data_IF_990325978890
#
_entry.id   IF_990325978890
#
_cell.length_a   1.000
_cell.length_b   1.000
_cell.length_c   1.000
_cell.angle_alpha   90.00
_cell.angle_beta   90.00
_cell.angle_gamma   90.00
#
_symmetry.space_group_name_H-M   'P 1'
#
loop_
_entity.id
_entity.type
_entity.pdbx_description
1 polymer ?
#
# COMPACT_ATOMS: atom_id res chain seq x y z
N UNK A 1 10.53 6.85 20.59
CA UNK A 1 9.53 5.85 20.76
C UNK A 1 8.14 6.65 20.27
N UNK A 2 8.30 6.61 19.02
CA UNK A 2 6.82 7.53 18.61
C UNK A 2 5.50 6.79 19.34
N UNK A 3 4.19 7.89 19.66
CA UNK A 3 3.51 7.02 20.15
C UNK A 3 2.40 6.58 19.67
N UNK A 4 1.81 5.39 19.68
CA UNK A 4 0.91 4.40 19.13
C UNK A 4 -0.03 5.22 19.35
N UNK A 5 -0.77 6.38 18.44
CA UNK A 5 -1.95 6.72 18.21
C UNK A 5 -2.94 5.50 18.14
N UNK A 6 -3.90 5.02 18.65
CA UNK A 6 -4.73 3.97 18.09
C UNK A 6 -5.14 4.44 16.93
N UNK A 7 -5.24 3.63 15.99
CA UNK A 7 -5.75 4.02 14.48
C UNK A 7 -7.29 4.15 14.39
N UNK A 8 -7.30 5.07 14.58
CA UNK A 8 -8.90 5.65 14.12
C UNK A 8 -9.86 5.40 13.67
N UNK A 9 -9.16 3.67 12.65
CA UNK A 9 -10.72 2.75 11.61
C UNK A 9 -10.37 1.76 11.97
N UNK A 10 -10.97 0.68 11.86
CA UNK A 10 -11.03 -0.39 11.67
C UNK A 10 -10.52 -0.32 9.77
N UNK A 11 -10.83 -1.95 9.13
CA UNK A 11 -10.46 -1.77 7.88
C UNK A 11 -12.24 -1.94 7.09
N UNK A 12 -13.60 -1.63 8.39
CA UNK A 12 -15.02 -1.68 7.58
C UNK A 12 -14.83 0.09 6.85
N UNK A 13 -13.59 0.53 7.82
CA UNK A 13 -13.89 2.32 7.53
C UNK A 13 -13.07 2.91 6.11
N UNK A 14 -12.38 1.54 5.27
CA UNK A 14 -11.47 2.20 4.25
C UNK A 14 -12.71 3.03 3.33
N UNK A 15 -13.99 2.35 2.84
CA UNK A 15 -14.63 2.79 1.94
C UNK A 15 -15.23 4.11 2.73
N UNK A 16 -14.81 5.01 1.39
CA UNK A 16 -15.22 6.37 1.22
C UNK A 16 -14.20 7.15 1.94
N UNK A 17 -13.00 6.61 2.38
CA UNK A 17 -11.94 7.23 2.67
C UNK A 17 -10.98 8.04 1.54
N UNK A 18 -10.01 8.74 1.56
CA UNK A 18 -8.85 9.20 0.84
C UNK A 18 -8.04 9.17 1.73
N UNK A 19 -7.19 7.97 0.88
CA UNK A 19 -5.22 7.90 1.17
C UNK A 19 -4.17 8.24 0.58
N UNK A 20 -3.14 8.50 1.10
CA UNK A 20 -2.32 9.51 0.16
C UNK A 20 -0.96 8.52 0.74
N UNK A 21 -0.50 8.37 -0.30
CA UNK A 21 0.87 7.35 -0.23
C UNK A 21 2.34 7.77 -0.74
N UNK A 22 2.72 7.96 0.45
CA UNK A 22 4.37 8.17 0.40
C UNK A 22 5.36 7.18 0.24
N UNK A 23 5.85 7.33 -1.40
CA UNK A 23 6.79 6.43 -1.91
C UNK A 23 6.11 5.70 -2.50
N UNK A 24 4.64 5.77 -3.65
CA UNK A 24 3.62 4.91 -3.66
C UNK A 24 4.03 3.61 -4.70
N UNK A 25 5.46 4.05 -5.75
CA UNK A 25 6.06 3.17 -6.70
C UNK A 25 6.37 1.87 -5.81
N UNK A 26 6.84 1.75 -4.45
CA UNK A 26 7.54 0.35 -3.44
C UNK A 26 6.54 -0.74 -3.88
N UNK A 27 7.14 -1.69 -4.28
CA UNK A 27 6.60 -2.87 -4.31
C UNK A 27 5.42 -3.36 -3.57
N UNK A 28 5.71 -3.35 -2.46
CA UNK A 28 4.59 -3.57 -1.44
C UNK A 28 3.63 -2.35 -1.32
N UNK A 29 4.06 -1.25 -1.39
CA UNK A 29 3.37 0.40 -1.33
C UNK A 29 1.91 -0.35 -2.67
N UNK A 30 2.99 -0.22 -4.06
CA UNK A 30 1.92 -0.42 -5.21
C UNK A 30 0.65 -1.26 -5.16
N UNK A 31 1.28 -2.50 -4.77
CA UNK A 31 0.39 -3.43 -3.99
C UNK A 31 -1.19 -3.20 -3.39
N UNK A 32 -0.76 -2.43 -1.72
CA UNK A 32 -1.24 -2.24 -0.91
C UNK A 32 -2.49 -0.60 -1.27
N UNK A 33 -1.75 -0.12 -1.63
CA UNK A 33 -3.11 1.00 -3.10
C UNK A 33 -3.58 0.30 -3.42
N UNK A 34 -3.66 -0.86 -4.96
CA UNK A 34 -4.46 -1.08 -5.36
C UNK A 34 -5.42 -1.58 -4.42
N UNK A 35 -4.72 -2.55 -3.60
CA UNK A 35 -6.10 -3.06 -2.69
C UNK A 35 -6.83 -2.40 -2.08
N UNK A 36 -6.59 -0.98 -1.31
CA UNK A 36 -7.48 0.07 -0.57
C UNK A 36 -8.71 0.56 -1.64
N UNK A 37 -7.79 0.69 -2.87
CA UNK A 37 -9.01 0.90 -3.94
C UNK A 37 -9.52 0.18 -3.63
N UNK A 38 -9.51 -1.11 -4.13
CA UNK A 38 -10.71 -2.30 -4.66
C UNK A 38 -11.35 -2.30 -3.24
N UNK A 39 -10.82 -2.07 -1.79
CA UNK A 39 -12.37 -1.96 -1.20
C UNK A 39 -12.82 -0.77 -0.59
N UNK A 40 -13.13 0.48 -2.21
CA UNK A 40 -13.36 1.45 -2.11
C UNK A 40 -12.84 2.59 -1.44
N UNK A 41 -11.34 2.61 -1.02
CA UNK A 41 -10.88 3.71 -1.00
C UNK A 41 -10.51 4.85 -1.97
N UNK A 42 -10.44 6.00 -1.85
CA UNK A 42 -9.87 6.55 -3.10
C UNK A 42 -8.43 6.61 -2.80
N UNK A 43 -7.47 6.79 -3.79
CA UNK A 43 -5.75 6.57 -3.35
C UNK A 43 -5.70 7.55 -4.62
N UNK A 44 -4.51 8.29 -3.82
CA UNK A 44 -3.35 8.91 -4.71
C UNK A 44 -2.38 8.71 -3.90
N UNK A 45 -1.27 9.13 -4.41
CA UNK A 45 0.10 9.28 -3.41
C UNK A 45 1.72 9.65 -4.63
N UNK A 46 2.45 10.20 -3.84
CA UNK A 46 3.85 10.50 -4.53
C UNK A 46 4.94 9.31 -4.33
N UNK A 47 5.80 9.58 -5.15
CA UNK A 47 7.03 8.99 -5.56
C UNK A 47 7.99 9.62 -6.12
N UNK A 48 9.36 9.63 -5.34
CA UNK A 48 10.49 10.46 -6.08
C UNK A 48 10.98 9.87 -7.40
N UNK A 49 10.29 8.53 -7.98
CA UNK A 49 11.26 8.04 -9.24
C UNK A 49 9.82 7.66 -10.30
N UNK A 50 10.45 7.96 -11.41
CA UNK A 50 9.32 7.39 -12.60
C UNK A 50 9.25 5.78 -12.89
N UNK A 51 8.49 5.26 -13.11
CA UNK A 51 8.79 3.75 -13.00
C UNK A 51 7.27 3.04 -13.87
N UNK A 52 7.96 1.31 -14.28
CA UNK A 52 6.88 1.08 -14.54
C UNK A 52 5.91 1.02 -13.59
N UNK A 53 5.98 0.92 -12.22
CA UNK A 53 4.77 0.80 -11.58
C UNK A 53 3.76 1.60 -11.01
N UNK A 54 4.73 3.33 -11.30
CA UNK A 54 3.79 4.09 -11.03
C UNK A 54 2.79 4.72 -12.26
N UNK A 55 3.84 3.93 -13.53
CA UNK A 55 2.84 4.21 -14.87
C UNK A 55 1.32 3.18 -14.66
N UNK A 56 1.78 1.84 -13.87
CA UNK A 56 0.23 1.14 -13.63
C UNK A 56 -0.18 1.74 -13.15
N UNK A 57 -0.10 2.16 -12.06
CA UNK A 57 -0.83 2.98 -10.81
C UNK A 57 -1.51 4.35 -11.45
N UNK A 58 -0.93 4.51 -12.53
CA UNK A 58 -1.54 6.06 -13.45
C UNK A 58 -2.48 5.22 -14.37
N UNK A 59 -2.40 3.99 -14.88
CA UNK A 59 -3.15 3.89 -16.19
C UNK A 59 -4.53 2.74 -15.13
N UNK A 60 -4.45 2.58 -13.94
CA UNK A 60 -5.22 2.29 -13.34
C UNK A 60 -6.33 2.82 -12.47
N UNK A 61 -6.09 4.30 -12.81
CA UNK A 61 -7.11 5.84 -12.03
C UNK A 61 -6.95 5.63 -10.22
N UNK A 62 -5.09 5.27 -10.26
CA UNK A 62 -4.79 6.18 -9.41
C UNK A 62 -3.20 7.15 -9.58
N UNK A 63 -3.70 8.26 -9.26
CA UNK A 63 -3.15 9.37 -9.57
C UNK A 63 -1.80 9.14 -8.49
N UNK A 64 -0.48 9.55 -9.29
CA UNK A 64 0.53 9.49 -8.81
C UNK A 64 1.32 10.97 -9.10
N UNK A 65 1.95 11.71 -7.75
CA UNK A 65 2.41 12.87 -8.09
C UNK A 65 4.47 12.57 -7.73
N UNK A 66 5.19 13.22 -8.97
CA UNK A 66 6.21 13.28 -8.25
C UNK A 66 7.11 14.25 -7.57
N UNK A 67 5.89 15.45 -7.07
CA UNK A 67 6.44 16.48 -6.51
C UNK A 67 6.29 16.34 -5.02
N UNK A 68 7.31 16.02 -4.00
CA UNK A 68 7.06 15.36 -2.66
C UNK A 68 6.96 16.81 -1.84
N UNK A 69 7.11 17.85 -2.62
CA UNK A 69 7.13 19.49 -1.24
C UNK A 69 6.14 19.48 -0.32
N UNK A 70 4.95 18.58 -0.08
CA UNK A 70 3.98 18.69 0.99
C UNK A 70 2.99 19.53 0.13
N UNK A 71 3.07 19.73 -0.77
CA UNK A 71 1.74 20.43 -1.74
C UNK A 71 0.39 19.61 -1.63
N UNK A 72 0.48 18.64 -1.98
CA UNK A 72 -0.28 17.08 -2.42
C UNK A 72 -0.82 16.79 -0.40
N UNK A 73 -0.43 17.83 0.32
CA UNK A 73 -0.61 17.37 1.69
C UNK A 73 -1.94 17.91 1.71
N UNK A 74 -3.57 17.71 2.08
CA UNK A 74 -4.42 18.49 2.25
C UNK A 74 -5.73 18.23 3.35
N UNK A 75 -6.48 18.74 3.65
CA UNK A 75 -7.42 18.41 4.90
C UNK A 75 -8.44 17.29 3.92
N UNK A 76 -8.69 17.25 2.83
CA UNK A 76 -9.19 16.25 2.07
C UNK A 76 -9.14 14.57 1.90
N UNK A 77 -7.65 14.74 3.02
CA UNK A 77 -6.70 13.23 2.81
C UNK A 77 -7.25 13.07 4.35
N UNK A 78 -7.89 11.51 4.33
CA UNK A 78 -8.28 11.47 5.54
C UNK A 78 -7.14 10.34 6.32
N UNK A 79 -5.88 9.70 5.70
CA UNK A 79 -4.83 9.10 5.96
C UNK A 79 -3.84 8.97 5.31
N UNK A 80 -2.44 9.45 5.82
CA UNK A 80 -1.39 8.91 5.38
C UNK A 80 -0.51 7.93 5.42
N UNK A 81 -0.29 6.90 4.21
CA UNK A 81 0.64 5.66 4.32
C UNK A 81 1.62 6.04 3.85
N UNK A 82 2.75 5.47 4.60
CA UNK A 82 4.27 5.79 4.09
C UNK A 82 5.14 4.17 4.42
N UNK A 83 5.94 4.43 3.30
CA UNK A 83 6.96 3.59 3.58
C UNK A 83 8.17 3.79 4.43
N UNK A 84 8.77 2.65 5.15
CA UNK A 84 9.79 2.91 6.10
C UNK A 84 11.13 3.52 5.48
N UNK A 85 11.04 3.63 4.44
CA UNK A 85 12.54 4.25 3.54
C UNK A 85 12.30 5.84 3.91
N UNK A 86 10.90 6.37 4.05
CA UNK A 86 10.71 7.87 4.22
C UNK A 86 10.87 8.25 5.48
N UNK A 87 12.24 9.31 5.68
CA UNK A 87 12.48 9.97 6.72
C UNK A 87 11.40 10.66 7.51
N UNK A 88 11.72 10.87 8.69
CA UNK A 88 10.67 11.63 9.67
C UNK A 88 10.74 12.68 9.07
N UNK A 89 11.72 13.42 9.01
CA UNK A 89 11.62 14.93 8.19
C UNK A 89 11.03 14.89 6.89
N UNK A 90 10.47 14.07 5.95
CA UNK A 90 10.21 14.76 4.98
C UNK A 90 9.14 15.27 4.77
N UNK A 91 8.94 16.82 3.70
CA UNK A 91 7.87 17.57 3.96
C UNK A 91 6.26 16.88 3.82
N UNK A 92 6.08 15.77 2.78
CA UNK A 92 4.71 15.40 3.36
C UNK A 92 4.44 15.12 4.72
N UNK A 93 5.09 14.05 5.66
CA UNK A 93 5.46 14.08 6.62
C UNK A 93 4.55 14.74 8.44
N UNK A 94 5.72 15.81 7.25
CA UNK A 94 5.67 17.08 8.59
C UNK A 94 4.24 17.86 8.10
N UNK A 95 3.86 18.27 6.58
CA UNK A 95 3.03 18.77 6.32
C UNK A 95 1.16 18.39 7.21
N UNK A 96 1.47 16.80 6.60
CA UNK A 96 0.24 15.66 7.28
C UNK A 96 0.36 16.02 9.48
N UNK A 97 1.42 15.96 9.90
CA UNK A 97 1.63 16.30 11.26
C UNK A 97 0.69 17.65 11.60
N UNK A 98 1.55 18.41 10.43
CA UNK A 98 1.12 20.38 10.88
C UNK A 98 -0.79 20.50 10.85
N UNK A 99 -1.22 19.55 10.39
CA UNK A 99 -3.02 19.65 9.86
C UNK A 99 -3.98 18.47 10.96
N UNK A 100 -2.77 17.57 11.42
CA UNK A 100 -3.31 16.35 11.99
C UNK A 100 -3.95 15.09 11.27
N UNK A 101 -3.37 14.98 10.74
CA UNK A 101 -3.89 13.83 9.38
C UNK A 101 -3.02 12.72 10.02
N UNK A 102 -3.91 11.45 10.65
CA UNK A 102 -3.17 10.15 11.00
C UNK A 102 -1.99 9.73 9.70
N UNK A 103 -0.53 9.39 10.54
CA UNK A 103 0.74 8.97 9.50
C UNK A 103 0.25 7.22 10.02
N UNK A 104 0.29 6.34 8.81
CA UNK A 104 0.40 5.46 9.41
C UNK A 104 1.56 4.67 8.08
N UNK A 105 2.54 3.71 8.97
CA UNK A 105 3.57 2.76 8.13
C UNK A 105 2.43 1.95 7.65
N UNK A 106 3.26 1.91 6.31
CA UNK A 106 2.90 0.79 5.67
C UNK A 106 2.63 -0.81 6.14
N UNK A 107 3.25 -1.46 7.27
CA UNK A 107 3.49 -2.82 8.14
C UNK A 107 2.24 -2.76 8.82
N UNK A 108 1.73 -1.64 9.66
CA UNK A 108 0.76 -1.65 10.13
C UNK A 108 -0.68 -1.19 9.27
N UNK A 109 -0.86 -1.14 7.99
CA UNK A 109 -2.19 -0.13 7.39
C UNK A 109 -2.30 -1.63 6.43
N UNK A 110 -0.94 -2.57 6.06
CA UNK A 110 -1.03 -3.94 5.72
C UNK A 110 -1.72 -4.83 6.34
N UNK A 111 -1.62 -4.75 7.95
CA UNK A 111 -1.84 -5.88 9.28
C UNK A 111 -3.73 -5.33 8.90
N UNK A 112 -4.01 -3.97 8.94
CA UNK A 112 -5.78 -3.50 8.99
C UNK A 112 -6.36 -4.58 7.41
N UNK A 113 -5.73 -4.34 6.86
CA UNK A 113 -6.28 -4.70 5.62
C UNK A 113 -6.48 -6.13 5.44
N UNK A 114 -5.32 -6.99 6.01
CA UNK A 114 -5.64 -8.55 6.10
C UNK A 114 -6.21 -8.68 7.28
N UNK A 115 -6.91 -7.85 8.15
CA UNK A 115 -7.91 -8.46 9.18
C UNK A 115 -9.62 -8.67 8.42
N UNK A 116 -9.68 -8.24 7.16
CA UNK A 116 -10.80 -8.63 6.20
C UNK A 116 -10.78 -9.56 5.67
N UNK A 117 -9.44 -10.29 5.20
CA UNK A 117 -9.20 -12.22 5.03
C UNK A 117 -8.50 -12.68 5.50
N UNK A 118 -8.69 -14.38 4.83
CA UNK A 118 -7.83 -15.29 5.09
C UNK A 118 -6.58 -14.84 5.08
N UNK A 119 -5.39 -13.92 6.02
CA UNK A 119 -4.45 -14.16 5.56
C UNK A 119 -3.24 -15.12 6.15
N UNK A 120 -2.11 -15.13 5.16
CA UNK A 120 -0.92 -15.98 5.13
C UNK A 120 -0.02 -15.05 5.13
N UNK A 121 0.81 -14.60 6.19
CA UNK A 121 2.20 -14.28 6.10
C UNK A 121 3.20 -15.18 5.90
N UNK A 122 4.00 -14.92 5.09
CA UNK A 122 5.57 -15.87 5.20
C UNK A 122 6.46 -14.84 5.94
N UNK A 123 7.45 -15.35 6.89
CA UNK A 123 8.32 -14.88 7.55
C UNK A 123 9.55 -15.55 7.51
N UNK A 124 10.84 -14.64 7.55
CA UNK A 124 12.37 -15.64 7.18
C UNK A 124 13.09 -14.55 7.21
N UNK A 125 14.14 -15.32 6.81
CA UNK A 125 15.85 -14.32 6.05
C UNK A 125 15.83 -14.47 4.92
N UNK A 126 15.33 -16.17 4.62
CA UNK A 126 15.61 -16.12 3.09
C UNK A 126 14.15 -16.88 2.41
N UNK A 127 14.04 -16.96 1.06
CA UNK A 127 12.88 -17.81 0.57
C UNK A 127 11.54 -17.39 0.71
N UNK A 128 11.24 -15.80 1.35
CA UNK A 128 9.87 -15.46 1.42
C UNK A 128 9.20 -14.86 0.18
N UNK A 129 9.91 -14.50 -0.66
CA UNK A 129 8.99 -14.19 -2.08
C UNK A 129 9.09 -15.24 -3.08
N UNK A 130 9.93 -16.23 -2.75
CA UNK A 130 9.38 -17.33 -3.52
C UNK A 130 8.28 -18.35 -3.35
N UNK A 131 8.59 -18.33 -1.83
CA UNK A 131 6.96 -19.24 -0.92
C UNK A 131 5.79 -18.81 -1.56
N UNK A 132 5.70 -17.17 -1.39
CA UNK A 132 4.57 -16.47 -1.36
C UNK A 132 4.23 -16.81 -2.58
N UNK A 133 5.58 -16.38 -4.10
CA UNK A 133 4.89 -16.53 -5.19
C UNK A 133 4.43 -17.80 -5.91
N UNK A 134 5.22 -19.38 -5.06
CA UNK A 134 4.70 -20.58 -5.62
C UNK A 134 3.29 -20.73 -4.78
N UNK A 135 3.53 -20.31 -3.43
CA UNK A 135 1.59 -20.39 -3.25
C UNK A 135 0.66 -19.52 -3.96
N UNK A 136 0.68 -18.69 -4.48
CA UNK A 136 0.23 -17.54 -5.09
C UNK A 136 -0.48 -18.65 -6.32
N UNK A 137 0.59 -18.99 -7.16
CA UNK A 137 0.64 -19.69 -8.13
C UNK A 137 -0.25 -20.94 -8.23
N UNK A 138 -0.32 -21.82 -7.16
CA UNK A 138 -1.11 -22.65 -6.46
C UNK A 138 -2.64 -22.38 -6.21
N UNK A 139 -2.97 -21.23 -5.42
CA UNK A 139 -4.24 -21.09 -5.44
C UNK A 139 -4.56 -20.55 -6.60
N UNK A 140 -4.11 -19.85 -8.02
CA UNK A 140 -4.50 -19.56 -8.53
C UNK A 140 -4.68 -20.64 -9.15
N UNK A 141 -3.95 -21.60 -9.58
CA UNK A 141 -4.42 -22.72 -10.49
C UNK A 141 -5.12 -23.49 -9.71
N UNK A 142 -5.92 -23.56 -8.34
CA UNK A 142 -6.86 -24.32 -7.72
C UNK A 142 -8.21 -23.48 -8.23
N UNK A 143 -8.01 -22.17 -8.97
CA UNK A 143 -9.41 -21.53 -9.08
C UNK A 143 -9.73 -20.73 -8.08
N UNK A 144 -8.59 -20.40 -7.09
CA UNK A 144 -8.97 -19.52 -6.17
C UNK A 144 -8.63 -18.32 -6.35
N UNK A 145 -8.99 -17.35 -6.69
CA UNK A 145 -8.69 -15.61 -7.10
C UNK A 145 -7.62 -14.86 -5.94
N UNK A 146 -6.07 -15.26 -5.19
CA UNK A 146 -5.86 -14.57 -4.43
C UNK A 146 -5.30 -13.05 -4.57
N UNK A 147 -5.98 -12.14 -3.33
CA UNK A 147 -5.11 -11.31 -3.45
C UNK A 147 -3.02 -11.47 -2.98
N UNK A 148 -2.34 -11.00 -3.29
CA UNK A 148 -0.54 -11.37 -2.77
C UNK A 148 -0.14 -9.89 -3.28
N UNK A 149 0.90 -9.73 -2.36
CA UNK A 149 2.31 -8.72 -2.23
C UNK A 149 3.10 -9.70 -2.08
N UNK A 150 4.25 -9.32 -3.18
CA UNK A 150 5.57 -10.07 -2.86
C UNK A 150 6.58 -9.25 -3.20
N UNK A 151 7.44 -9.30 -2.33
CA UNK A 151 8.69 -8.12 -1.79
C UNK A 151 9.18 -8.11 -3.26
N UNK A 152 9.13 -8.62 -4.56
CA UNK A 152 10.09 -8.72 -5.25
C UNK A 152 9.45 -9.13 -7.13
N UNK A 153 9.54 -8.68 -8.20
CA UNK A 153 8.71 -9.07 -9.52
C UNK A 153 8.83 -10.51 -9.40
N UNK A 154 7.81 -11.02 -9.98
CA UNK A 154 7.81 -12.98 -10.35
C UNK A 154 6.71 -12.38 -11.22
N UNK A 155 7.30 -12.47 -12.68
CA UNK A 155 6.65 -12.91 -13.86
C UNK A 155 5.33 -14.21 -14.09
N UNK A 156 6.00 -15.31 -13.76
CA UNK A 156 5.20 -16.36 -13.71
C UNK A 156 3.47 -16.30 -12.65
N UNK A 157 3.70 -15.10 -11.92
CA UNK A 157 2.64 -14.86 -11.15
C UNK A 157 1.72 -13.56 -11.81
N UNK A 158 2.33 -12.86 -12.74
CA UNK A 158 1.83 -11.68 -13.14
C UNK A 158 2.79 -10.53 -12.57
N UNK A 159 3.50 -10.66 -11.96
CA UNK A 159 3.93 -9.17 -10.92
C UNK A 159 4.37 -9.77 -9.48
N UNK A 160 4.56 -8.21 -8.96
CA UNK A 160 4.75 -8.03 -7.32
C UNK A 160 3.88 -8.34 -6.52
N UNK A 161 2.65 -8.29 -7.40
CA UNK A 161 1.06 -7.84 -6.41
C UNK A 161 -0.31 -8.15 -7.37
N UNK A 162 -0.83 -8.67 -6.72
CA UNK A 162 -2.04 -9.04 -7.95
C UNK A 162 -3.59 -8.29 -6.17
N UNK A 163 -4.54 -7.71 -7.15
CA UNK A 163 -5.56 -7.88 -6.34
C UNK A 163 -6.95 -8.68 -6.60
N UNK A 164 -6.85 -10.10 -6.01
CA UNK A 164 -7.86 -10.82 -6.38
C UNK A 164 -9.05 -10.73 -6.06
N UNK A 165 -10.41 -11.64 -6.06
CA UNK A 165 -12.05 -11.31 -5.51
C UNK A 165 -11.59 -12.28 -4.28
N UNK A 166 -10.80 -13.17 -3.99
CA UNK A 166 -10.77 -13.51 -2.64
C UNK A 166 -9.91 -13.12 -1.19
#
# INVERSE_FOLDING_TARGET
>A
MTPTVPLPFSADAIHGKTFHFIGIGGCGMSGLAQIIQRLGGTVQGTDAIESAVTDSLIRNGIPVSFVQDGSEISSRIDVVVYSAAIPDDHPEMLGSDRIGIPLVSYSKMLGIVQTRHTGVCIAGTHGKSTTVSILSAILMHAGIDPSFIVGANCEQIGGSCRVGAA
#
